data_IF_233305214189
#
_entry.id   IF_233305214189
#
_cell.length_a   1.000
_cell.length_b   1.000
_cell.length_c   1.000
_cell.angle_alpha   90.00
_cell.angle_beta   90.00
_cell.angle_gamma   90.00
#
_symmetry.space_group_name_H-M   'P 1'
#
loop_
_entity.id
_entity.type
_entity.pdbx_description
1 polymer ?
#
# COMPACT_ATOMS: atom_id res chain seq x y z
N UNK A 1 26.57 37.99 -27.38
CA UNK A 1 26.67 39.45 -27.83
C UNK A 1 25.80 40.40 -26.57
N UNK A 2 24.93 39.80 -26.05
CA UNK A 2 24.31 40.55 -24.62
C UNK A 2 25.13 39.95 -23.56
N UNK A 3 25.41 38.88 -22.95
CA UNK A 3 26.18 38.50 -22.36
C UNK A 3 27.61 39.08 -22.07
N UNK A 4 28.31 39.12 -23.24
CA UNK A 4 29.58 39.77 -23.44
C UNK A 4 29.78 41.08 -23.27
N UNK A 5 28.12 42.20 -23.70
CA UNK A 5 28.72 43.23 -22.86
C UNK A 5 28.28 43.38 -21.63
N UNK A 6 27.48 42.53 -20.78
CA UNK A 6 27.89 42.74 -19.43
C UNK A 6 28.79 42.10 -18.88
N UNK A 7 29.47 41.30 -19.66
CA UNK A 7 30.86 41.46 -18.88
C UNK A 7 32.00 42.18 -18.65
N UNK A 8 32.02 42.81 -20.55
CA UNK A 8 32.54 43.75 -20.47
C UNK A 8 32.40 45.27 -19.52
N UNK A 9 31.19 45.25 -19.15
CA UNK A 9 30.50 46.51 -18.34
C UNK A 9 30.74 46.01 -17.09
N UNK A 10 30.54 44.45 -16.12
CA UNK A 10 30.80 44.26 -14.83
C UNK A 10 32.68 44.09 -14.74
N UNK A 11 33.15 45.30 -14.87
CA UNK A 11 34.98 45.56 -14.50
C UNK A 11 34.93 46.71 -13.17
N UNK A 12 35.76 46.56 -11.92
CA UNK A 12 35.69 45.48 -11.02
C UNK A 12 34.84 46.22 -10.10
N UNK A 13 34.06 45.54 -9.54
CA UNK A 13 32.72 45.41 -8.32
C UNK A 13 33.72 45.18 -6.97
N UNK A 14 33.14 46.14 -5.92
CA UNK A 14 33.46 46.42 -4.39
C UNK A 14 32.26 45.17 -3.84
N UNK A 15 32.50 43.81 -3.70
CA UNK A 15 31.39 43.78 -2.60
C UNK A 15 30.77 44.26 -2.13
N UNK A 16 29.94 44.47 -1.75
CA UNK A 16 29.33 45.60 -0.55
C UNK A 16 28.71 44.63 0.54
N UNK A 17 28.20 43.48 0.37
CA UNK A 17 28.03 42.16 0.95
C UNK A 17 27.40 41.31 0.75
N UNK A 18 27.05 40.29 1.44
CA UNK A 18 26.58 38.68 0.62
C UNK A 18 25.05 38.82 1.45
N UNK A 19 23.83 38.04 0.69
CA UNK A 19 22.93 37.62 1.55
C UNK A 19 22.59 36.29 1.14
N UNK A 20 22.52 35.59 1.98
CA UNK A 20 21.76 34.27 1.94
C UNK A 20 20.13 34.42 2.28
N UNK A 21 19.23 33.25 1.34
CA UNK A 21 17.93 33.08 1.47
C UNK A 21 17.61 31.86 2.42
N UNK A 22 17.28 30.98 3.61
CA UNK A 22 17.36 30.10 3.95
C UNK A 22 15.92 29.47 3.46
N UNK A 23 15.24 28.78 2.86
CA UNK A 23 14.13 27.84 2.16
C UNK A 23 13.79 26.59 3.85
N UNK A 24 12.83 27.57 4.12
CA UNK A 24 12.24 26.89 5.41
C UNK A 24 11.43 25.82 4.91
N UNK A 25 12.17 24.49 5.93
CA UNK A 25 10.99 23.00 5.59
C UNK A 25 9.88 22.95 6.65
N UNK A 26 8.87 22.77 5.99
CA UNK A 26 7.63 22.08 6.88
C UNK A 26 8.01 21.80 8.14
N UNK A 27 7.43 21.67 9.24
CA UNK A 27 7.60 20.62 10.10
C UNK A 27 7.44 19.66 10.26
N UNK A 28 8.48 19.17 11.07
CA UNK A 28 8.96 17.15 10.92
C UNK A 28 9.31 16.26 9.85
N UNK A 29 8.98 17.16 8.53
CA UNK A 29 9.50 16.70 7.11
C UNK A 29 10.67 15.26 7.58
N UNK A 30 11.84 15.74 8.58
CA UNK A 30 13.20 14.84 8.06
C UNK A 30 12.04 13.80 8.96
N UNK A 31 11.77 14.00 10.50
CA UNK A 31 11.08 12.49 10.82
C UNK A 31 10.38 11.67 9.80
N UNK A 32 9.60 12.04 9.08
CA UNK A 32 9.20 11.53 8.43
C UNK A 32 9.48 11.13 7.15
N UNK A 33 10.75 11.48 6.74
CA UNK A 33 11.72 10.76 5.46
C UNK A 33 12.24 9.62 6.18
N UNK A 34 12.69 10.13 7.63
CA UNK A 34 13.59 9.03 8.60
C UNK A 34 12.55 7.42 8.66
N UNK A 35 11.24 7.91 9.20
CA UNK A 35 10.46 6.91 9.21
C UNK A 35 10.18 6.19 7.97
N UNK A 36 9.79 7.00 6.46
CA UNK A 36 9.86 5.73 5.34
C UNK A 36 11.09 5.51 5.11
N UNK A 37 11.80 5.92 5.14
CA UNK A 37 13.56 5.24 5.14
C UNK A 37 13.44 3.72 5.76
N UNK A 38 13.07 4.09 7.40
CA UNK A 38 13.18 2.72 7.98
C UNK A 38 12.07 1.51 7.73
N UNK A 39 11.06 1.93 7.00
CA UNK A 39 10.25 1.12 6.26
C UNK A 39 10.57 0.65 4.80
N UNK A 40 11.70 0.78 4.86
CA UNK A 40 12.67 0.38 3.31
C UNK A 40 11.99 1.43 2.49
N UNK A 41 11.01 2.13 2.09
CA UNK A 41 10.61 2.95 1.51
C UNK A 41 11.28 3.60 0.74
N UNK A 42 11.89 3.42 -0.58
CA UNK A 42 12.44 4.15 -1.66
C UNK A 42 11.96 5.48 -1.53
N UNK A 43 12.65 6.81 -0.92
CA UNK A 43 12.28 8.18 -1.50
C UNK A 43 12.95 9.14 -2.48
N UNK A 44 12.45 9.48 -3.34
CA UNK A 44 12.57 9.74 -4.68
C UNK A 44 11.99 11.53 -4.72
N UNK A 45 12.76 12.59 -4.72
CA UNK A 45 12.91 13.50 -4.65
C UNK A 45 12.89 14.12 -6.38
N UNK A 46 11.73 15.10 -6.72
CA UNK A 46 11.56 15.23 -8.22
C UNK A 46 11.51 16.91 -8.05
N UNK A 47 12.49 17.72 -8.42
CA UNK A 47 12.00 19.36 -8.13
C UNK A 47 12.57 19.50 -9.71
N UNK A 48 12.02 20.94 -9.37
CA UNK A 48 11.95 21.81 -10.82
C UNK A 48 13.22 23.10 -10.82
N UNK A 49 13.78 22.80 -9.36
CA UNK A 49 14.81 23.61 -8.92
C UNK A 49 16.49 23.56 -9.61
N UNK A 50 17.00 24.68 -8.95
CA UNK A 50 18.77 23.88 -9.41
C UNK A 50 19.21 23.23 -8.56
N UNK A 51 20.26 22.64 -8.60
CA UNK A 51 21.12 21.53 -7.98
C UNK A 51 21.59 21.75 -6.87
N UNK A 52 22.14 23.18 -6.92
CA UNK A 52 22.67 23.47 -5.54
C UNK A 52 21.63 23.84 -4.47
N UNK A 53 20.42 23.69 -4.69
CA UNK A 53 19.02 24.27 -3.21
C UNK A 53 18.48 22.72 -3.54
N UNK A 54 18.36 21.90 -4.45
CA UNK A 54 18.00 21.15 -4.34
C UNK A 54 18.71 19.99 -3.35
N UNK A 55 19.92 19.86 -3.29
CA UNK A 55 20.87 19.11 -2.84
C UNK A 55 20.82 20.05 -1.27
N UNK A 56 20.99 21.59 -1.30
CA UNK A 56 20.80 21.86 0.03
C UNK A 56 19.49 21.51 0.70
N UNK A 57 18.37 21.33 0.03
CA UNK A 57 16.85 20.95 0.47
C UNK A 57 17.44 19.48 0.80
N UNK A 58 17.99 18.43 0.25
CA UNK A 58 17.75 17.34 0.63
C UNK A 58 18.26 17.21 1.88
N UNK A 59 19.52 17.61 1.89
CA UNK A 59 20.78 17.74 2.65
C UNK A 59 19.71 18.07 4.15
N UNK A 60 18.89 19.17 4.38
CA UNK A 60 18.57 19.64 5.32
C UNK A 60 17.41 18.86 6.24
N UNK A 61 16.53 18.03 5.11
CA UNK A 61 15.80 17.28 5.37
C UNK A 61 16.23 15.87 5.61
N UNK A 62 17.50 15.42 5.93
CA UNK A 62 18.13 14.54 5.99
C UNK A 62 17.57 13.36 5.02
N UNK A 63 17.13 13.41 3.87
CA UNK A 63 17.12 12.45 2.44
C UNK A 63 18.71 12.07 2.35
N UNK A 64 19.93 13.03 2.29
CA UNK A 64 21.42 12.34 2.17
C UNK A 64 21.94 12.75 3.16
N UNK A 65 22.30 11.11 3.67
CA UNK A 65 22.99 11.59 5.11
C UNK A 65 24.87 11.07 4.39
N UNK A 66 25.37 10.91 3.40
CA UNK A 66 26.45 11.23 3.07
C UNK A 66 26.75 12.15 1.94
N UNK A 67 27.59 12.25 1.30
CA UNK A 67 28.16 12.60 0.33
C UNK A 67 27.30 12.26 -1.41
N UNK A 68 26.72 12.73 -1.66
CA UNK A 68 25.49 12.10 -2.79
C UNK A 68 26.36 11.46 -3.90
N UNK A 69 26.05 10.35 -4.72
CA UNK A 69 26.82 10.50 -6.25
C UNK A 69 26.38 10.65 -7.01
N UNK A 70 27.19 10.87 -8.16
CA UNK A 70 26.50 11.74 -9.52
C UNK A 70 26.05 10.54 -10.19
N UNK A 71 24.75 10.35 -10.82
CA UNK A 71 24.46 9.63 -11.97
C UNK A 71 25.46 9.73 -12.58
N UNK A 72 26.72 8.75 -13.41
CA UNK A 72 26.88 8.72 -15.05
C UNK A 72 26.83 7.51 -15.51
N UNK A 73 26.62 8.20 -16.71
CA UNK A 73 25.91 7.39 -17.95
C UNK A 73 26.46 5.80 -18.24
N UNK A 74 28.22 5.80 -18.33
CA UNK A 74 29.11 5.33 -18.63
C UNK A 74 29.40 3.91 -17.36
N UNK A 75 29.17 4.54 -16.28
CA UNK A 75 29.29 3.08 -15.29
C UNK A 75 28.23 2.62 -15.26
N UNK A 76 28.76 0.77 -14.72
CA UNK A 76 27.82 -0.46 -15.03
C UNK A 76 27.85 -0.54 -13.18
N UNK A 77 28.32 0.04 -12.33
CA UNK A 77 28.04 -0.07 -10.98
C UNK A 77 26.59 0.00 -11.03
N UNK A 78 26.34 -0.71 -9.59
CA UNK A 78 24.93 -0.37 -9.10
C UNK A 78 25.17 0.49 -7.37
N UNK A 79 24.15 1.67 -7.42
CA UNK A 79 24.13 2.33 -6.64
C UNK A 79 23.45 2.03 -4.93
N UNK A 80 23.59 0.96 -4.82
CA UNK A 80 23.30 0.38 -3.73
C UNK A 80 23.66 1.27 -2.86
N UNK A 81 22.80 1.07 -1.41
CA UNK A 81 23.14 2.02 -0.30
C UNK A 81 23.67 3.01 -0.82
N UNK A 82 23.79 3.61 -2.01
CA UNK A 82 23.92 5.48 -2.03
C UNK A 82 22.84 6.36 -2.30
N UNK A 83 23.19 7.66 -1.70
CA UNK A 83 22.53 8.56 -2.26
C UNK A 83 22.61 9.13 -4.07
N UNK A 84 21.77 9.46 -4.67
CA UNK A 84 21.68 9.52 -6.21
C UNK A 84 21.05 10.69 -7.03
N UNK A 85 22.20 11.37 -7.33
CA UNK A 85 22.07 12.89 -7.80
C UNK A 85 21.80 12.86 -9.39
N UNK A 86 20.53 12.99 -10.60
CA UNK A 86 20.36 12.44 -11.45
C UNK A 86 20.29 14.15 -12.51
N UNK A 87 21.28 13.87 -13.55
CA UNK A 87 20.70 15.60 -14.32
C UNK A 87 19.34 15.29 -14.99
N UNK A 88 18.82 16.11 -15.85
CA UNK A 88 17.94 16.28 -16.57
C UNK A 88 17.80 15.46 -17.84
N UNK A 89 19.11 15.78 -18.50
CA UNK A 89 19.03 15.45 -19.73
C UNK A 89 19.52 13.82 -19.37
N UNK A 90 19.88 13.15 -18.57
CA UNK A 90 20.24 11.66 -18.30
C UNK A 90 18.49 10.97 -18.17
N UNK A 91 17.51 11.83 -17.43
CA UNK A 91 16.15 11.60 -17.12
C UNK A 91 15.59 11.27 -18.26
N UNK A 92 15.75 11.83 -19.28
CA UNK A 92 15.00 11.68 -20.75
C UNK A 92 15.37 10.00 -21.18
N UNK A 93 16.70 9.76 -21.31
CA UNK A 93 17.64 8.95 -22.07
C UNK A 93 17.11 7.88 -20.82
N UNK A 94 16.95 7.54 -19.21
CA UNK A 94 16.57 6.76 -18.51
C UNK A 94 15.31 6.12 -18.48
N UNK A 95 14.30 7.22 -19.22
CA UNK A 95 13.00 6.91 -19.23
C UNK A 95 12.72 6.13 -20.79
N UNK A 96 13.55 6.29 -21.55
CA UNK A 96 13.45 5.73 -23.26
C UNK A 96 14.35 4.55 -23.00
N UNK A 97 15.18 4.09 -22.66
CA UNK A 97 15.72 2.99 -22.16
C UNK A 97 15.96 2.53 -21.04
N UNK A 98 13.98 1.55 -20.94
CA UNK A 98 13.81 0.85 -19.66
C UNK A 98 14.18 0.32 -18.70
N UNK A 99 15.11 -0.33 -18.44
CA UNK A 99 15.13 -1.70 -18.06
C UNK A 99 16.94 -1.40 -17.26
N UNK A 100 17.68 -1.25 -18.06
CA UNK A 100 19.05 -0.69 -17.53
C UNK A 100 19.69 -0.37 -16.69
N UNK A 101 19.27 1.29 -16.90
CA UNK A 101 19.46 2.26 -16.06
C UNK A 101 18.72 1.97 -14.46
N UNK A 102 17.17 2.11 -14.83
CA UNK A 102 16.63 1.64 -13.58
C UNK A 102 16.47 0.29 -12.47
N UNK A 103 17.63 -0.77 -13.19
CA UNK A 103 17.97 -1.63 -12.85
C UNK A 103 19.39 -1.24 -11.42
N UNK A 104 19.95 -0.22 -12.11
CA UNK A 104 21.23 0.11 -11.59
C UNK A 104 20.38 1.46 -9.98
N UNK A 105 19.68 1.63 -9.86
CA UNK A 105 19.04 2.31 -9.00
C UNK A 105 18.53 1.09 -7.81
N UNK A 106 18.34 0.04 -8.58
CA UNK A 106 17.61 -1.12 -7.03
C UNK A 106 18.32 -0.86 -6.26
N UNK A 107 18.17 -0.51 -4.83
CA UNK A 107 18.44 -0.42 -3.75
C UNK A 107 19.41 0.04 -3.48
N UNK A 108 19.66 1.60 -4.55
CA UNK A 108 19.88 2.85 -3.68
C UNK A 108 18.69 3.33 -2.45
N UNK A 109 19.74 4.45 -1.59
CA UNK A 109 19.17 5.11 -0.45
C UNK A 109 18.06 5.93 -0.69
N UNK A 110 18.57 6.84 -1.60
CA UNK A 110 17.61 7.79 -2.11
C UNK A 110 17.51 8.10 -3.41
N UNK A 111 17.29 9.17 -4.33
CA UNK A 111 17.29 9.82 -5.56
C UNK A 111 17.00 11.00 -5.52
N UNK A 112 17.70 11.82 -6.07
CA UNK A 112 17.31 13.46 -6.50
C UNK A 112 17.62 13.49 -7.64
N UNK A 113 16.22 14.17 -8.45
CA UNK A 113 16.48 14.90 -9.85
C UNK A 113 15.69 16.26 -10.15
N UNK A 114 16.68 17.19 -10.17
CA UNK A 114 16.53 18.35 -10.09
C UNK A 114 16.04 19.20 -11.90
N UNK A 115 15.68 20.54 -11.81
CA UNK A 115 15.27 20.95 -13.27
C UNK A 115 14.37 20.14 -13.75
N UNK A 116 13.21 19.11 -13.01
CA UNK A 116 12.39 18.35 -14.28
C UNK A 116 11.08 19.68 -14.72
N UNK A 117 10.50 19.18 -15.63
CA UNK A 117 9.55 19.57 -16.25
C UNK A 117 8.49 18.32 -15.86
N UNK A 118 7.15 18.63 -15.98
CA UNK A 118 6.54 18.35 -15.67
C UNK A 118 5.66 17.10 -15.93
N UNK A 119 6.38 17.52 -17.18
CA UNK A 119 6.22 16.16 -17.88
C UNK A 119 7.13 14.81 -17.88
N UNK A 120 8.56 15.12 -17.67
CA UNK A 120 9.71 14.16 -17.20
C UNK A 120 8.96 13.68 -15.86
N UNK A 121 8.65 14.50 -15.12
CA UNK A 121 8.30 14.07 -13.75
C UNK A 121 7.07 12.53 -13.74
N UNK A 122 6.20 13.00 -14.55
CA UNK A 122 5.57 11.51 -14.82
C UNK A 122 5.67 10.79 -15.86
N UNK A 123 6.98 10.86 -16.97
CA UNK A 123 7.39 10.04 -17.42
C UNK A 123 8.60 8.98 -15.98
N UNK A 124 8.87 10.00 -15.53
CA UNK A 124 9.85 9.12 -14.24
C UNK A 124 8.65 8.11 -13.49
N UNK A 125 7.70 8.49 -12.89
CA UNK A 125 6.63 7.87 -12.46
C UNK A 125 6.30 6.31 -13.59
N UNK A 126 5.68 6.58 -14.73
CA UNK A 126 5.70 5.57 -16.05
C UNK A 126 6.49 4.39 -15.49
N UNK A 127 7.94 5.10 -16.04
CA UNK A 127 9.30 4.24 -15.90
C UNK A 127 9.17 3.35 -15.06
N UNK A 128 9.45 3.74 -13.53
CA UNK A 128 9.27 3.17 -12.12
C UNK A 128 8.05 1.73 -12.02
N UNK A 129 7.06 2.31 -12.84
CA UNK A 129 5.66 1.59 -12.80
C UNK A 129 6.18 0.57 -13.55
N UNK A 130 6.20 0.64 -14.99
CA UNK A 130 6.44 -0.37 -15.72
C UNK A 130 7.77 -1.18 -15.50
N UNK A 131 8.37 -1.07 -13.94
CA UNK A 131 9.36 -2.23 -13.67
C UNK A 131 8.87 -2.90 -12.76
N UNK A 132 7.54 -2.66 -12.10
CA UNK A 132 6.72 -3.47 -11.42
C UNK A 132 6.21 -2.90 -9.79
N UNK A 133 7.13 -1.45 -9.68
CA UNK A 133 7.15 -0.69 -8.25
C UNK A 133 5.75 -0.52 -8.32
N UNK A 134 5.17 -0.54 -6.79
CA UNK A 134 4.57 0.05 -7.00
C UNK A 134 4.40 1.81 -5.75
N UNK A 135 4.19 2.78 -6.69
CA UNK A 135 4.15 4.39 -6.60
C UNK A 135 3.59 5.14 -5.79
N UNK A 136 3.88 5.30 -5.22
CA UNK A 136 2.88 6.68 -4.18
C UNK A 136 3.57 8.26 -4.85
N UNK A 137 2.89 9.16 -5.16
CA UNK A 137 3.30 10.51 -5.43
C UNK A 137 2.71 11.26 -4.96
N UNK A 138 3.49 12.27 -4.43
CA UNK A 138 3.20 13.67 -3.47
C UNK A 138 3.49 14.99 -4.11
N UNK A 139 2.67 15.74 -3.79
CA UNK A 139 3.01 17.52 -4.85
C UNK A 139 1.48 18.06 -4.02
N UNK A 140 1.79 19.61 -4.27
CA UNK A 140 1.31 20.86 -3.75
C UNK A 140 0.49 21.30 -4.77
N UNK A 141 1.76 21.85 -5.89
CA UNK A 141 0.84 22.54 -7.25
C UNK A 141 0.42 22.02 -8.30
N UNK A 142 0.48 22.68 -9.41
CA UNK A 142 -0.26 22.39 -10.69
C UNK A 142 0.92 21.43 -11.23
N UNK A 143 2.22 21.78 -11.32
CA UNK A 143 3.01 20.86 -11.99
C UNK A 143 3.35 20.04 -11.63
N UNK A 144 2.91 19.45 -10.41
CA UNK A 144 2.86 18.31 -10.12
C UNK A 144 1.63 17.14 -10.38
N UNK A 145 0.31 17.46 -10.98
CA UNK A 145 -0.87 16.92 -11.57
C UNK A 145 -0.43 15.47 -12.06
N UNK A 146 0.00 16.34 -13.23
CA UNK A 146 0.59 14.61 -14.35
C UNK A 146 1.31 13.55 -13.16
N UNK A 147 2.20 14.22 -12.45
CA UNK A 147 3.02 13.28 -11.68
C UNK A 147 2.30 12.34 -10.59
N UNK A 148 1.12 13.05 -10.04
CA UNK A 148 0.11 12.76 -8.78
C UNK A 148 -0.89 11.25 -9.93
N UNK A 149 -1.34 11.44 -11.13
CA UNK A 149 -2.13 11.09 -12.07
C UNK A 149 -1.89 9.61 -12.60
N UNK A 150 -0.27 9.59 -12.49
CA UNK A 150 0.34 8.82 -13.38
C UNK A 150 0.68 7.86 -12.10
N UNK A 151 0.68 7.87 -10.71
CA UNK A 151 1.06 7.29 -9.55
C UNK A 151 0.09 5.56 -9.79
N UNK A 152 0.52 5.21 -8.41
CA UNK A 152 -0.74 4.36 -8.35
C UNK A 152 -1.48 4.97 -7.21
N UNK A 153 -0.97 5.90 -6.24
CA UNK A 153 -1.38 6.39 -5.52
C UNK A 153 -0.83 7.79 -5.58
N UNK A 154 -1.70 8.46 -5.47
CA UNK A 154 -2.00 10.23 -5.58
C UNK A 154 -2.07 10.97 -4.32
N UNK A 155 -1.51 11.78 -3.75
CA UNK A 155 -1.32 12.74 -2.41
C UNK A 155 -0.94 13.85 -2.68
N UNK A 156 -2.58 14.81 -2.41
CA UNK A 156 -2.19 15.99 -2.54
C UNK A 156 -1.55 17.09 -1.25
N UNK A 157 -0.94 17.33 -0.91
CA UNK A 157 -0.89 18.56 -0.31
C UNK A 157 -1.32 19.90 -0.34
N UNK A 158 -2.40 19.97 0.44
CA UNK A 158 -3.12 21.48 1.03
C UNK A 158 -2.22 22.52 0.90
N UNK A 159 -1.44 23.03 0.06
CA UNK A 159 -0.63 24.44 0.30
C UNK A 159 -1.37 25.83 -0.43
N UNK A 160 -0.89 26.41 -0.23
CA UNK A 160 -0.93 28.29 -0.81
C UNK A 160 -0.54 27.92 -2.23
N UNK A 161 -0.35 27.04 -2.80
CA UNK A 161 0.39 27.08 -3.99
C UNK A 161 -0.88 27.15 -4.94
N UNK A 162 -1.97 26.69 -4.25
CA UNK A 162 -3.52 26.21 -5.20
C UNK A 162 -4.11 25.10 -4.62
N UNK A 163 -5.48 24.63 -4.82
CA UNK A 163 -5.83 23.38 -4.88
C UNK A 163 -5.86 22.67 -6.00
N UNK A 164 -5.03 22.83 -7.51
CA UNK A 164 -4.94 22.35 -8.36
C UNK A 164 -4.73 20.43 -7.97
N UNK A 165 -3.23 20.44 -6.87
CA UNK A 165 -2.50 19.10 -6.75
C UNK A 165 -3.75 18.30 -6.04
N UNK A 166 -4.56 19.11 -5.09
CA UNK A 166 -5.61 18.37 -3.85
C UNK A 166 -6.33 18.04 -4.89
N UNK A 167 -7.25 18.60 -5.67
CA UNK A 167 -8.22 18.12 -6.50
C UNK A 167 -7.80 16.93 -7.62
N UNK A 168 -6.88 16.88 -7.70
CA UNK A 168 -6.58 15.63 -8.46
C UNK A 168 -6.22 14.23 -7.72
N UNK A 169 -5.67 14.48 -6.37
CA UNK A 169 -4.84 13.48 -5.91
C UNK A 169 -6.03 12.68 -5.52
N UNK A 170 -5.83 11.43 -4.79
CA UNK A 170 -6.30 10.28 -3.82
C UNK A 170 -6.80 10.86 -2.96
N UNK A 171 -5.44 11.14 -2.11
CA UNK A 171 -5.64 11.56 -0.72
C UNK A 171 -5.38 13.24 -0.69
N UNK A 172 -5.71 13.66 -0.06
CA UNK A 172 -5.54 15.46 0.53
C UNK A 172 -4.87 15.17 1.85
N UNK A 173 -3.50 16.16 1.91
CA UNK A 173 -3.20 16.13 3.52
C UNK A 173 -2.62 17.80 3.66
N UNK A 174 -3.13 17.87 4.66
CA UNK A 174 -2.86 18.97 5.43
C UNK A 174 -1.21 19.80 5.06
N UNK A 175 -0.48 18.52 5.83
CA UNK A 175 0.81 18.99 5.58
C UNK A 175 1.96 17.57 5.39
N UNK A 176 2.72 17.52 4.77
CA UNK A 176 3.97 16.40 4.70
C UNK A 176 3.99 15.44 5.77
N UNK A 177 3.98 16.24 7.03
CA UNK A 177 4.32 15.20 8.12
C UNK A 177 2.88 13.84 8.46
N UNK A 178 1.92 14.24 7.85
CA UNK A 178 1.03 13.23 8.32
C UNK A 178 1.20 12.02 6.77
N UNK A 179 2.08 12.07 5.98
CA UNK A 179 2.54 11.13 5.04
C UNK A 179 2.93 10.06 5.96
N UNK A 180 4.02 10.15 6.93
CA UNK A 180 4.50 8.89 7.48
C UNK A 180 3.53 8.40 8.46
N UNK A 181 2.28 9.09 8.91
CA UNK A 181 1.25 8.03 9.35
C UNK A 181 -0.04 7.68 8.36
N UNK A 182 -0.29 8.20 7.39
CA UNK A 182 -0.89 7.63 6.53
C UNK A 182 -0.36 6.11 6.12
N UNK A 183 1.14 6.19 5.70
CA UNK A 183 1.49 4.93 5.00
C UNK A 183 1.53 3.93 5.73
N UNK A 184 2.41 3.97 6.83
CA UNK A 184 3.02 3.40 7.82
C UNK A 184 1.98 2.77 8.36
N UNK A 185 0.77 3.76 8.93
CA UNK A 185 0.20 3.21 10.22
C UNK A 185 -1.35 2.56 9.28
N UNK A 186 -1.89 3.69 8.72
CA UNK A 186 -3.07 3.41 7.80
C UNK A 186 -2.96 2.08 6.61
N UNK A 187 -2.15 2.69 6.11
CA UNK A 187 -1.84 1.38 4.84
C UNK A 187 -1.31 0.32 5.67
N UNK A 188 -0.80 -0.28 6.33
CA UNK A 188 -0.37 -0.59 7.11
C UNK A 188 -1.96 -1.86 7.34
N UNK A 189 -2.86 -1.22 7.92
CA UNK A 189 -3.98 -1.49 8.59
C UNK A 189 -4.69 -1.77 7.74
N UNK A 190 -4.71 -1.53 6.64
CA UNK A 190 -5.98 -1.24 5.34
C UNK A 190 -5.06 -3.01 4.79
N UNK A 191 -4.11 -2.71 4.35
CA UNK A 191 -3.78 -3.82 3.88
C UNK A 191 -4.03 -5.58 4.38
N UNK A 192 -3.58 -5.31 6.05
CA UNK A 192 -3.98 -6.45 6.73
C UNK A 192 -5.40 -6.56 7.12
N UNK A 193 -6.55 -5.70 7.24
CA UNK A 193 -7.43 -5.76 6.90
C UNK A 193 -8.21 -6.12 5.66
N UNK A 194 -7.61 -5.96 4.51
CA UNK A 194 -8.09 -6.32 3.23
C UNK A 194 -7.43 -7.83 2.74
N UNK A 195 -6.04 -8.37 3.39
CA UNK A 195 -5.54 -9.60 3.24
C UNK A 195 -6.31 -10.71 3.98
N UNK A 196 -7.16 -10.58 5.47
CA UNK A 196 -7.66 -11.41 6.49
C UNK A 196 -9.04 -11.61 5.69
N UNK A 197 -9.69 -10.35 5.53
CA UNK A 197 -11.21 -9.86 4.53
C UNK A 197 -10.98 -11.10 3.58
N UNK A 198 -9.89 -11.27 2.76
CA UNK A 198 -10.12 -11.72 0.98
C UNK A 198 -10.07 -13.59 1.88
N UNK A 199 -9.10 -13.87 2.93
CA UNK A 199 -8.76 -14.58 2.96
C UNK A 199 -9.83 -15.60 3.67
N UNK A 200 -10.59 -14.67 4.79
CA UNK A 200 -12.01 -15.40 4.92
C UNK A 200 -13.09 -15.44 4.16
N UNK A 201 -13.14 -14.57 3.27
CA UNK A 201 -13.94 -14.56 2.01
C UNK A 201 -14.16 -15.74 1.28
N UNK A 202 -13.05 -16.27 0.96
CA UNK A 202 -12.82 -17.33 0.26
C UNK A 202 -12.81 -18.55 1.26
N UNK A 203 -12.41 -18.90 2.32
CA UNK A 203 -12.94 -19.75 3.88
C UNK A 203 -14.27 -20.32 3.71
N UNK A 204 -15.39 -19.20 3.93
CA UNK A 204 -16.69 -19.32 3.91
C UNK A 204 -17.72 -19.57 2.76
N UNK A 205 -17.14 -19.18 1.74
CA UNK A 205 -17.49 -19.31 0.61
C UNK A 205 -17.23 -20.87 -0.08
N UNK A 206 -15.74 -21.17 -0.01
CA UNK A 206 -15.74 -22.28 -0.10
C UNK A 206 -16.76 -23.41 0.89
N UNK A 207 -16.53 -22.96 1.86
CA UNK A 207 -16.97 -23.80 2.69
C UNK A 207 -18.51 -24.22 2.94
N UNK A 208 -19.51 -22.87 2.21
CA UNK A 208 -20.92 -22.84 1.65
C UNK A 208 -20.98 -24.49 0.75
N UNK A 209 -20.21 -23.88 -0.52
CA UNK A 209 -20.35 -24.71 -1.66
C UNK A 209 -19.62 -26.03 -1.09
N UNK A 210 -18.67 -26.37 -0.10
CA UNK A 210 -18.55 -27.48 -0.05
C UNK A 210 -19.56 -27.93 0.84
N UNK A 211 -20.25 -27.96 1.94
CA UNK A 211 -21.14 -28.24 2.73
C UNK A 211 -22.75 -28.90 1.52
N UNK A 212 -22.74 -28.01 0.42
CA UNK A 212 -23.57 -28.77 -0.53
C UNK A 212 -23.03 -29.31 -1.45
N UNK A 213 -22.27 -29.37 -1.88
CA UNK A 213 -21.71 -30.68 -2.61
C UNK A 213 -21.50 -31.91 -1.82
N UNK A 214 -20.92 -32.66 -0.50
CA UNK A 214 -21.43 -33.24 0.26
C UNK A 214 -22.57 -33.66 0.39
N UNK A 215 -23.80 -33.03 0.93
CA UNK A 215 -24.87 -33.22 0.93
C UNK A 215 -25.68 -33.66 -0.28
N UNK A 216 -25.45 -33.53 -1.46
CA UNK A 216 -25.16 -34.43 -2.35
C UNK A 216 -25.05 -35.76 -2.56
N UNK A 217 -23.71 -36.32 -1.94
CA UNK A 217 -23.50 -37.71 -2.32
C UNK A 217 -24.79 -38.49 -1.02
N UNK A 218 -25.13 -37.99 -0.39
CA UNK A 218 -26.48 -38.64 0.50
C UNK A 218 -28.41 -38.41 -0.11
N UNK A 219 -28.32 -37.89 -1.54
CA UNK A 219 -29.30 -37.68 -2.10
C UNK A 219 -29.68 -37.93 -3.39
N UNK A 220 -28.65 -38.90 -3.71
CA UNK A 220 -28.55 -39.93 -4.93
C UNK A 220 -27.97 -38.91 -6.05
N UNK A 221 -27.46 -37.49 -6.26
CA UNK A 221 -27.09 -36.64 -6.93
C UNK A 221 -28.24 -35.96 -7.84
N UNK A 222 -29.31 -35.42 -6.95
CA UNK A 222 -30.48 -34.92 -7.15
C UNK A 222 -30.28 -33.34 -7.78
N UNK A 223 -29.10 -32.74 -7.30
CA UNK A 223 -28.87 -31.45 -7.23
C UNK A 223 -30.14 -31.05 -6.26
N UNK A 224 -30.72 -31.75 -5.33
CA UNK A 224 -31.88 -30.90 -4.25
C UNK A 224 -30.83 -30.07 -3.34
N UNK A 225 -31.36 -28.82 -2.86
CA UNK A 225 -30.54 -28.27 -1.67
C UNK A 225 -31.21 -28.61 -0.53
N UNK A 226 -30.85 -28.91 0.37
CA UNK A 226 -31.63 -29.20 1.91
C UNK A 226 -32.10 -27.72 2.46
N UNK A 227 -31.12 -26.52 2.14
CA UNK A 227 -31.77 -25.10 2.84
C UNK A 227 -32.85 -24.37 1.92
N UNK A 228 -33.94 -23.92 2.50
CA UNK A 228 -35.43 -23.74 1.46
C UNK A 228 -34.22 -22.44 0.91
N UNK A 229 -34.61 -21.71 0.07
CA UNK A 229 -34.33 -20.79 -1.09
C UNK A 229 -34.59 -19.61 -0.99
N UNK A 230 -35.90 -19.42 0.29
CA UNK A 230 -35.90 -18.07 1.27
C UNK A 230 -34.21 -17.74 2.50
N UNK A 231 -34.63 -18.68 3.02
CA UNK A 231 -33.05 -18.99 3.91
C UNK A 231 -31.52 -19.06 3.04
N UNK A 232 -31.55 -19.55 1.70
CA UNK A 232 -30.24 -19.41 1.19
C UNK A 232 -29.85 -18.10 0.62
N UNK A 233 -30.72 -17.44 0.45
CA UNK A 233 -30.96 -15.79 -0.22
C UNK A 233 -30.41 -15.28 1.06
N UNK A 234 -31.13 -14.72 1.50
CA UNK A 234 -31.20 -14.47 3.08
C UNK A 234 -30.00 -14.41 3.92
N UNK A 235 -29.48 -15.65 4.43
CA UNK A 235 -28.66 -16.36 5.58
C UNK A 235 -27.51 -15.47 5.34
N UNK A 236 -26.81 -15.47 3.66
CA UNK A 236 -25.06 -15.57 3.22
C UNK A 236 -25.17 -13.74 3.47
N UNK A 237 -26.57 -13.18 2.93
CA UNK A 237 -26.31 -11.76 2.96
C UNK A 237 -26.07 -11.34 3.93
N UNK A 238 -26.91 -11.52 5.69
CA UNK A 238 -27.09 -10.63 6.64
C UNK A 238 -26.35 -11.83 7.62
N UNK A 239 -26.15 -12.90 7.43
CA UNK A 239 -25.52 -13.24 9.14
C UNK A 239 -23.44 -13.83 8.18
N UNK A 240 -23.16 -14.04 7.07
CA UNK A 240 -21.69 -14.35 6.99
C UNK A 240 -21.04 -13.13 5.51
N UNK A 241 -21.46 -12.18 5.32
CA UNK A 241 -21.55 -11.26 5.02
C UNK A 241 -21.04 -9.83 5.46
N UNK A 242 -21.41 -9.44 6.84
CA UNK A 242 -21.93 -8.68 7.44
C UNK A 242 -20.22 -8.82 8.40
N UNK A 243 -20.07 -10.06 9.04
CA UNK A 243 -18.79 -10.82 9.49
C UNK A 243 -17.60 -9.64 9.21
N UNK A 244 -17.20 -10.60 8.02
CA UNK A 244 -16.52 -9.80 7.15
C UNK A 244 -16.01 -8.33 6.91
N UNK A 245 -16.52 -7.61 7.08
CA UNK A 245 -16.96 -6.18 7.13
C UNK A 245 -16.67 -5.98 8.12
N UNK A 246 -17.22 -6.02 9.27
CA UNK A 246 -16.95 -5.71 10.96
C UNK A 246 -15.75 -5.73 11.39
N UNK A 247 -15.15 -7.27 10.65
CA UNK A 247 -13.39 -7.28 11.07
C UNK A 247 -12.86 -6.54 10.36
N UNK A 248 -12.76 -6.86 9.05
CA UNK A 248 -12.11 -5.73 7.92
C UNK A 248 -12.18 -4.11 8.44
N UNK A 249 -13.17 -3.54 8.98
CA UNK A 249 -13.16 -2.12 9.70
C UNK A 249 -12.08 -1.84 10.41
N UNK A 250 -13.04 -2.60 11.99
CA UNK A 250 -12.39 -2.80 13.32
C UNK A 250 -10.98 -3.00 13.58
N UNK A 251 -10.86 -4.71 12.82
CA UNK A 251 -9.38 -4.91 13.32
C UNK A 251 -7.63 -4.55 13.07
N UNK A 252 -7.39 -4.70 14.15
CA UNK A 252 -6.25 -3.79 14.36
C UNK A 252 -5.19 -5.07 14.70
N UNK A 253 -4.32 -5.33 13.69
CA UNK A 253 -3.17 -6.44 14.03
C UNK A 253 -2.27 -6.03 14.65
N UNK A 254 -2.10 -4.85 14.89
CA UNK A 254 -0.84 -3.93 15.86
C UNK A 254 -1.64 -2.30 16.17
N UNK A 255 -0.87 -1.90 17.22
CA UNK A 255 -1.54 -0.35 17.94
C UNK A 255 -0.72 0.57 17.10
N UNK A 256 -1.65 1.73 17.06
CA UNK A 256 -0.76 3.10 16.26
C UNK A 256 0.38 2.95 16.88
N UNK A 257 0.82 3.09 17.97
CA UNK A 257 2.01 3.59 18.62
C UNK A 257 3.49 2.79 18.50
N UNK A 258 3.27 1.21 18.02
CA UNK A 258 3.85 0.35 17.91
C UNK A 258 4.24 0.60 16.36
N UNK A 259 3.55 0.77 15.42
CA UNK A 259 3.71 1.31 14.12
C UNK A 259 4.64 2.26 13.93
N UNK A 260 4.31 3.34 14.84
CA UNK A 260 5.12 4.61 14.67
C UNK A 260 6.21 4.12 15.33
N UNK A 261 6.71 3.43 16.44
CA UNK A 261 7.62 3.60 16.62
C UNK A 261 8.74 2.80 15.70
N UNK A 262 8.11 1.41 15.60
CA UNK A 262 9.03 1.05 14.77
C UNK A 262 8.30 0.33 13.21
N UNK A 263 8.50 1.54 12.31
CA UNK A 263 8.18 1.12 10.66
C UNK A 263 8.56 0.14 10.28
N UNK A 264 9.97 -0.42 11.10
CA UNK A 264 10.16 -1.83 9.65
C UNK A 264 9.11 -2.60 9.71
N UNK A 265 7.84 -2.60 10.46
CA UNK A 265 7.13 -3.56 10.82
C UNK A 265 6.26 -3.14 9.01
N UNK A 266 6.18 -2.53 8.66
CA UNK A 266 5.32 -2.26 7.20
C UNK A 266 6.12 -3.05 6.31
N UNK A 267 7.37 -3.81 6.40
CA UNK A 267 8.06 -4.83 5.50
C UNK A 267 6.72 -5.81 5.04
N UNK A 268 6.51 -6.37 6.20
CA UNK A 268 5.75 -7.38 5.76
C UNK A 268 4.81 -7.60 5.03
N UNK A 269 4.21 -6.21 5.39
CA UNK A 269 2.84 -6.16 4.14
C UNK A 269 3.23 -5.51 2.77
N UNK A 270 4.41 -4.74 2.49
CA UNK A 270 5.39 -4.82 1.32
C UNK A 270 6.19 -5.87 0.22
N UNK A 271 6.00 -7.05 1.35
CA UNK A 271 6.82 -8.21 0.66
C UNK A 271 5.70 -9.25 0.40
N UNK A 272 4.98 -9.12 1.37
CA UNK A 272 3.43 -9.89 0.49
C UNK A 272 3.12 -11.31 1.56
N UNK A 273 3.91 -11.20 2.71
CA UNK A 273 4.16 -12.43 3.55
C UNK A 273 2.63 -12.28 4.81
N UNK A 274 1.40 -11.77 4.42
CA UNK A 274 0.04 -11.75 4.78
C UNK A 274 -0.67 -12.31 4.12
N UNK A 275 -0.67 -12.11 2.96
CA UNK A 275 -1.22 -12.79 1.59
C UNK A 275 -0.59 -13.37 0.79
N UNK A 276 -0.25 -14.67 0.93
CA UNK A 276 0.54 -15.85 0.21
C UNK A 276 -0.18 -17.21 0.13
N UNK A 277 0.07 -17.26 -1.13
CA UNK A 277 -0.76 -18.95 -1.79
C UNK A 277 -0.52 -19.91 -0.89
N UNK A 278 0.24 -20.11 0.11
CA UNK A 278 0.41 -21.24 0.74
C UNK A 278 -0.89 -21.00 1.88
N UNK A 279 -0.86 -19.87 2.21
CA UNK A 279 -1.53 -19.38 3.29
C UNK A 279 -3.29 -19.49 2.99
N UNK A 280 -3.14 -19.15 1.31
CA UNK A 280 -4.70 -19.23 0.79
C UNK A 280 -4.91 -20.65 0.46
N UNK A 281 -4.36 -21.86 0.25
CA UNK A 281 -4.21 -23.15 0.39
C UNK A 281 -4.54 -23.39 1.46
N UNK A 282 -4.06 -23.55 2.43
CA UNK A 282 -4.21 -23.62 3.82
C UNK A 282 -5.66 -23.65 4.73
N UNK A 283 -5.80 -22.49 4.36
CA UNK A 283 -7.24 -21.78 4.23
C UNK A 283 -8.46 -22.18 3.45
N UNK A 284 -7.76 -22.62 2.72
CA UNK A 284 -8.63 -23.44 0.96
C UNK A 284 -9.59 -25.21 2.35
N UNK A 285 -8.02 -25.84 2.43
CA UNK A 285 -7.85 -27.25 2.88
C UNK A 285 -8.87 -27.37 4.32
N UNK A 286 -8.91 -26.11 5.16
CA UNK A 286 -9.03 -25.75 6.42
C UNK A 286 -10.73 -25.48 6.31
N UNK A 287 -11.47 -25.11 4.90
CA UNK A 287 -12.63 -24.76 4.89
C UNK A 287 -13.54 -26.12 4.32
N UNK A 288 -12.50 -26.96 3.67
CA UNK A 288 -12.51 -28.25 3.07
C UNK A 288 -13.45 -28.85 4.16
N UNK A 289 -12.39 -28.85 4.97
CA UNK A 289 -12.58 -29.83 6.16
C UNK A 289 -13.64 -29.89 7.61
N UNK A 290 -13.43 -28.29 7.24
CA UNK A 290 -14.47 -27.47 8.35
C UNK A 290 -16.44 -28.10 7.97
N UNK A 291 -16.24 -27.88 6.67
CA UNK A 291 -17.12 -28.32 5.86
C UNK A 291 -17.88 -29.98 5.86
N UNK A 292 -16.84 -30.62 5.92
CA UNK A 292 -17.12 -31.91 6.20
C UNK A 292 -17.63 -32.22 7.63
N UNK A 293 -16.90 -31.68 8.04
CA UNK A 293 -17.12 -31.62 9.56
C UNK A 293 -18.49 -31.46 10.02
N UNK A 294 -18.86 -30.23 9.74
CA UNK A 294 -20.29 -29.56 10.05
C UNK A 294 -21.10 -30.54 9.28
N UNK A 295 -21.06 -31.49 8.04
CA UNK A 295 -21.68 -32.15 7.70
C UNK A 295 -21.75 -33.39 8.11
N UNK A 296 -21.24 -34.00 8.38
CA UNK A 296 -21.05 -35.33 9.13
C UNK A 296 -21.64 -35.49 10.30
N UNK A 297 -21.55 -34.22 11.27
CA UNK A 297 -21.80 -33.84 12.18
C UNK A 297 -23.43 -33.98 12.56
N UNK A 298 -24.24 -33.05 11.45
CA UNK A 298 -25.67 -32.68 11.67
C UNK A 298 -26.00 -33.97 10.54
N UNK A 299 -25.73 -34.87 9.72
CA UNK A 299 -25.86 -36.42 8.99
C UNK A 299 -26.24 -36.95 10.13
N UNK A 300 -24.86 -37.32 11.11
CA UNK A 300 -25.59 -38.26 11.92
C UNK A 300 -26.50 -38.07 12.85
N UNK A 301 -26.41 -36.57 13.45
CA UNK A 301 -27.46 -36.41 14.34
C UNK A 301 -28.87 -36.55 14.41
N UNK A 302 -28.72 -36.78 12.78
CA UNK A 302 -30.70 -36.58 11.89
C UNK A 302 -30.68 -37.79 11.44
N UNK A 303 -29.71 -38.89 11.40
CA UNK A 303 -30.01 -39.92 11.22
C UNK A 303 -31.35 -40.73 12.20
N UNK A 304 -32.05 -41.63 11.55
CA UNK A 304 -33.32 -42.09 12.20
C UNK A 304 -33.96 -41.53 12.74
N UNK A 305 -33.99 -39.51 12.92
CA UNK A 305 -35.47 -38.78 13.09
C UNK A 305 -36.51 -38.50 12.24
N UNK A 306 -37.62 -38.50 13.21
CA UNK A 306 -38.75 -37.78 11.41
C UNK A 306 -38.36 -36.41 11.74
N UNK A 307 -37.08 -35.89 11.53
CA UNK A 307 -37.16 -34.40 10.58
C UNK A 307 -37.30 -34.35 9.41
N UNK A 308 -37.94 -33.28 9.40
CA UNK A 308 -38.28 -33.12 7.69
C UNK A 308 -36.44 -32.46 7.17
N UNK A 309 -36.78 -32.30 6.14
CA UNK A 309 -35.53 -31.79 5.06
C UNK A 309 -35.13 -30.35 5.34
N UNK A 310 -36.26 -29.48 5.62
CA UNK A 310 -35.99 -27.82 5.80
C UNK A 310 -35.21 -28.03 7.50
N UNK A 311 -35.70 -28.58 8.38
CA UNK A 311 -35.08 -29.01 9.68
C UNK A 311 -33.37 -28.94 9.29
N UNK A 312 -33.12 -30.38 8.34
CA UNK A 312 -31.75 -30.72 8.62
C UNK A 312 -30.84 -29.29 7.71
N UNK A 313 -31.19 -28.66 6.77
CA UNK A 313 -31.17 -27.33 5.96
C UNK A 313 -30.93 -26.54 7.18
N UNK A 314 -31.79 -26.15 8.12
CA UNK A 314 -31.91 -25.38 9.01
C UNK A 314 -30.02 -25.19 10.40
N UNK A 315 -30.57 -26.77 10.89
CA UNK A 315 -29.24 -27.08 11.63
C UNK A 315 -27.95 -27.13 10.92
N UNK A 316 -27.64 -27.46 9.53
CA UNK A 316 -26.49 -27.00 8.65
C UNK A 316 -26.40 -25.26 8.54
N UNK A 317 -26.54 -24.64 8.30
CA UNK A 317 -26.61 -23.13 7.87
C UNK A 317 -26.22 -22.64 9.66
N UNK A 318 -27.34 -23.17 10.77
CA UNK A 318 -26.66 -22.62 12.25
C UNK A 318 -25.70 -23.45 12.65
N UNK A 319 -24.96 -24.98 12.72
CA UNK A 319 -23.62 -25.07 13.01
C UNK A 319 -22.39 -23.97 11.54
N UNK A 320 -22.95 -24.32 10.58
CA UNK A 320 -22.07 -23.27 9.35
C UNK A 320 -21.89 -21.99 10.02
N UNK A 321 -22.60 -21.41 11.06
CA UNK A 321 -22.80 -19.95 11.62
C UNK A 321 -21.64 -20.17 12.31
N UNK A 322 -22.05 -20.82 13.27
CA UNK A 322 -21.05 -20.88 14.57
C UNK A 322 -19.91 -21.26 14.12
N UNK A 323 -19.26 -22.20 13.25
CA UNK A 323 -17.75 -22.14 12.85
C UNK A 323 -17.75 -20.65 12.10
N UNK A 324 -18.14 -20.82 11.35
CA UNK A 324 -17.63 -18.79 10.80
C UNK A 324 -17.13 -18.04 11.83
N UNK A 325 -18.41 -17.92 12.83
CA UNK A 325 -18.08 -17.09 13.66
C UNK A 325 -16.91 -17.44 14.15
N UNK A 326 -16.63 -18.48 15.01
CA UNK A 326 -15.18 -18.82 15.85
C UNK A 326 -14.37 -18.44 14.80
N UNK A 327 -13.83 -19.07 13.71
CA UNK A 327 -12.83 -19.08 12.95
C UNK A 327 -12.56 -17.60 13.24
N UNK A 328 -13.57 -16.66 12.57
CA UNK A 328 -13.12 -15.18 12.51
C UNK A 328 -12.75 -15.02 13.84
N UNK A 329 -13.31 -15.51 14.96
CA UNK A 329 -12.68 -15.03 16.60
C UNK A 329 -11.71 -14.74 17.11
N UNK A 330 -11.29 -16.70 15.86
CA UNK A 330 -10.13 -16.67 16.69
C UNK A 330 -8.91 -16.51 15.65
N UNK A 331 -9.25 -15.86 14.35
CA UNK A 331 -8.33 -15.05 13.68
C UNK A 331 -8.43 -13.20 14.08
N UNK A 332 -9.45 -12.92 14.91
CA UNK A 332 -9.25 -11.58 15.26
C UNK A 332 -8.22 -10.90 16.42
N UNK A 333 -7.43 -10.29 16.33
CA UNK A 333 -6.48 -9.95 17.08
C UNK A 333 -6.89 -8.59 18.13
N UNK A 334 -7.69 -7.22 17.16
CA UNK A 334 -8.26 -6.61 18.49
C UNK A 334 -9.14 -6.89 19.31
N UNK A 335 -10.36 -7.89 19.35
CA UNK A 335 -11.61 -8.28 20.07
C UNK A 335 -11.30 -8.92 21.37
N UNK A 336 -10.01 -9.28 21.65
CA UNK A 336 -9.45 -10.05 22.52
C UNK A 336 -8.90 -9.20 23.79
N UNK A 337 -8.79 -7.47 23.22
CA UNK A 337 -7.69 -6.34 24.26
C UNK A 337 -9.05 -5.81 24.31
N UNK A 338 -10.48 -5.66 23.99
CA UNK A 338 -11.60 -5.04 24.04
C UNK A 338 -12.40 -5.81 25.68
N UNK A 339 -11.68 -7.22 25.66
CA UNK A 339 -12.98 -8.13 26.65
C UNK A 339 -11.71 -8.30 27.79
N UNK A 340 -10.61 -8.16 27.82
CA UNK A 340 -9.20 -8.43 29.01
C UNK A 340 -9.30 -7.25 29.47
#
# INVERSE_FOLDING_TARGET
MLSELAERVETPTTVIGVTAVEDKLQEHVGRSITALRQAKIQVWVLTGDKKETAEGVATACGLFKDTPVHFEDESEEKYHGCDVVIAPDQVSEMCESSSTALDRLDGCCSVLCYRLTPAQKAEIVKAVKRRGGVVAAIGDGANDVPMIQAAHVGIGISGNEGAQASMAADFVLAQFSFVSRLIIVHGHWNFSRIANVMLFFFYKNIQNVMISFFTQTTNGWSCGFPINMTYSVIYPIIFTSLQPIIFGVMDQDKKEKELIEDPSLYEAGRDGELYNVKLFLANVLDAVFQAAICYICIHYLTIDTHHSVPYFGFGLASVMFSCNMAHLLLATHCIVNILL
#
